data_IF_616014504683
#
_entry.id   IF_616014504683
#
_cell.length_a   1.000
_cell.length_b   1.000
_cell.length_c   1.000
_cell.angle_alpha   90.00
_cell.angle_beta   90.00
_cell.angle_gamma   90.00
#
_symmetry.space_group_name_H-M   'P 1'
#
loop_
_entity.id
_entity.type
_entity.pdbx_description
1 polymer ?
#
# COMPACT_ATOMS: atom_id res chain seq x y z
N UNK A 1 26.44 62.33 15.03
CA UNK A 1 25.40 61.18 15.12
C UNK A 1 25.40 60.04 14.52
N UNK A 2 26.58 59.05 14.77
CA UNK A 2 26.09 58.23 13.79
C UNK A 2 25.52 56.95 14.21
N UNK A 3 24.80 56.57 14.07
CA UNK A 3 23.97 55.04 15.09
C UNK A 3 24.19 53.93 14.70
N UNK A 4 24.73 53.24 15.00
CA UNK A 4 25.22 51.57 15.51
C UNK A 4 23.89 50.82 14.52
N UNK A 5 23.92 49.74 13.29
CA UNK A 5 23.12 48.64 13.85
C UNK A 5 23.79 48.04 13.45
N UNK A 6 24.05 46.37 14.55
CA UNK A 6 24.86 45.31 14.98
C UNK A 6 23.47 44.27 14.59
N UNK A 7 23.67 43.57 12.82
CA UNK A 7 22.85 42.13 13.45
C UNK A 7 23.34 41.10 13.57
N UNK A 8 22.82 40.91 14.67
CA UNK A 8 22.34 39.36 15.63
C UNK A 8 22.30 38.66 14.46
N UNK A 9 23.07 37.83 13.88
CA UNK A 9 22.00 36.75 13.41
C UNK A 9 22.52 35.43 14.62
N UNK A 10 20.85 34.80 14.88
CA UNK A 10 20.43 33.70 15.90
C UNK A 10 20.13 32.72 15.12
N UNK A 11 21.25 32.09 15.04
CA UNK A 11 21.13 30.66 14.36
C UNK A 11 19.93 30.19 15.62
N UNK A 12 18.51 29.57 15.05
CA UNK A 12 17.79 28.60 15.14
C UNK A 12 18.38 27.31 14.85
N UNK A 13 19.02 26.46 15.57
CA UNK A 13 19.54 25.16 15.49
C UNK A 13 17.52 24.47 15.96
N UNK A 14 16.87 23.98 14.59
CA UNK A 14 15.61 23.05 14.82
C UNK A 14 16.25 21.62 15.44
N UNK A 15 16.47 21.04 16.93
CA UNK A 15 16.56 20.29 17.12
C UNK A 15 15.20 19.16 17.42
N UNK A 16 14.65 18.53 16.29
CA UNK A 16 13.41 17.48 16.40
C UNK A 16 14.00 16.59 17.89
N UNK A 17 12.84 16.84 18.37
CA UNK A 17 12.95 15.63 19.79
C UNK A 17 12.97 14.16 18.92
N UNK A 18 14.07 13.05 19.17
CA UNK A 18 13.98 12.47 19.14
C UNK A 18 13.25 11.46 19.91
N UNK A 19 12.05 11.14 19.60
CA UNK A 19 11.00 10.54 20.57
C UNK A 19 10.94 9.45 20.77
N UNK A 20 12.52 8.64 21.75
CA UNK A 20 12.52 7.76 22.64
C UNK A 20 10.92 7.62 23.26
N UNK A 21 10.05 7.14 23.59
CA UNK A 21 9.25 6.84 24.18
C UNK A 21 8.64 5.45 24.57
N UNK A 22 8.11 5.19 26.34
CA UNK A 22 8.13 4.37 27.01
C UNK A 22 9.25 2.95 26.69
N UNK A 23 10.24 2.94 27.54
CA UNK A 23 11.75 1.72 27.49
C UNK A 23 12.53 1.68 26.73
N UNK A 24 12.64 3.13 25.78
CA UNK A 24 13.72 3.56 24.93
C UNK A 24 13.76 2.42 23.73
N UNK A 25 12.46 2.01 23.38
CA UNK A 25 12.20 1.06 21.92
C UNK A 25 11.60 2.20 21.07
N UNK A 26 11.46 1.97 19.79
CA UNK A 26 10.87 2.53 18.99
C UNK A 26 9.61 1.99 18.61
N UNK A 27 8.45 3.24 18.54
CA UNK A 27 7.12 3.11 17.90
C UNK A 27 6.54 2.09 17.16
N UNK A 28 6.13 0.92 17.72
CA UNK A 28 5.87 -0.29 16.73
C UNK A 28 5.12 0.39 15.12
N UNK A 29 5.42 -0.15 14.12
CA UNK A 29 5.06 0.29 12.51
C UNK A 29 3.87 -0.93 12.12
N UNK A 30 2.51 -0.02 11.99
CA UNK A 30 1.82 -1.43 11.39
C UNK A 30 1.63 -0.58 9.92
N UNK A 31 1.47 -1.56 9.12
CA UNK A 31 1.33 -1.13 7.25
C UNK A 31 0.55 -2.06 6.57
N UNK A 32 -0.75 -1.12 6.78
CA UNK A 32 -1.68 -2.08 5.89
C UNK A 32 -2.05 -1.73 4.28
N UNK A 33 -2.21 -2.35 3.68
CA UNK A 33 -1.99 -2.17 1.88
C UNK A 33 -3.31 -2.88 2.11
N UNK A 34 -3.21 -2.77 0.35
CA UNK A 34 -5.01 -2.94 -0.24
C UNK A 34 -4.29 -3.61 -1.63
N UNK A 35 -4.31 -4.22 -2.43
CA UNK A 35 -4.04 -4.43 -4.10
C UNK A 35 -5.29 -4.67 -4.33
N UNK A 36 -5.35 -3.79 -6.16
CA UNK A 36 -6.28 -3.56 -7.14
C UNK A 36 -7.05 -2.26 -6.65
N UNK A 37 -7.49 -1.81 -5.52
CA UNK A 37 -8.18 -0.98 -5.17
C UNK A 37 -9.42 -0.21 -5.92
N UNK A 38 -10.08 -1.27 -6.56
CA UNK A 38 -11.30 -1.25 -7.43
C UNK A 38 -12.60 -0.70 -6.76
N UNK A 39 -13.01 -1.14 -6.11
CA UNK A 39 -14.83 -1.58 -5.28
C UNK A 39 -14.60 -0.08 -4.64
N UNK A 40 -15.91 0.56 -4.82
CA UNK A 40 -16.11 2.27 -4.79
C UNK A 40 -16.92 1.97 -2.92
N UNK A 41 -17.30 1.02 -2.41
CA UNK A 41 -17.61 0.92 -1.50
C UNK A 41 -16.46 0.44 -0.53
N UNK A 42 -15.38 0.06 -0.92
CA UNK A 42 -14.75 -0.30 -0.11
C UNK A 42 -13.26 0.65 -0.21
N UNK A 43 -13.49 1.21 -1.26
CA UNK A 43 -12.70 2.80 -0.41
C UNK A 43 -13.91 3.62 0.07
N UNK A 44 -14.19 3.73 0.13
CA UNK A 44 -15.43 4.62 1.42
C UNK A 44 -15.30 3.85 2.96
N UNK A 45 -15.39 2.42 2.76
CA UNK A 45 -15.29 1.91 4.11
C UNK A 45 -13.70 1.95 4.53
N UNK A 46 -12.69 1.59 3.88
CA UNK A 46 -11.20 1.39 4.11
C UNK A 46 -11.31 2.87 4.85
N UNK A 47 -11.33 4.24 4.14
CA UNK A 47 -11.17 5.55 4.56
C UNK A 47 -12.14 5.78 6.26
N UNK A 48 -13.19 5.57 6.09
CA UNK A 48 -13.34 5.17 7.50
C UNK A 48 -13.08 4.64 8.21
N UNK A 49 -12.85 2.95 8.42
CA UNK A 49 -11.65 2.46 9.31
C UNK A 49 -10.83 2.93 9.25
N UNK A 50 -9.60 3.95 8.31
CA UNK A 50 -8.22 4.64 8.66
C UNK A 50 -8.68 5.88 9.32
N UNK A 51 -9.56 6.48 9.49
CA UNK A 51 -9.99 8.01 9.51
C UNK A 51 -10.20 7.98 11.42
N UNK A 52 -11.41 6.76 11.88
CA UNK A 52 -11.23 6.81 12.91
C UNK A 52 -10.23 5.76 14.14
N UNK A 53 -9.18 5.34 13.27
CA UNK A 53 -8.28 4.83 13.88
C UNK A 53 -6.71 5.48 13.73
N UNK A 54 -7.37 6.86 13.21
CA UNK A 54 -5.66 7.27 12.89
C UNK A 54 -4.94 7.08 12.22
N UNK A 55 -4.88 6.16 11.16
CA UNK A 55 -4.38 5.14 10.26
C UNK A 55 -4.05 5.86 9.05
N UNK A 56 -2.96 5.72 8.63
CA UNK A 56 -2.93 5.73 6.86
C UNK A 56 -2.30 4.75 6.48
N UNK A 57 -3.18 4.13 5.57
CA UNK A 57 -3.23 2.84 4.59
C UNK A 57 -2.90 3.34 2.90
N UNK A 58 -1.99 2.23 2.55
CA UNK A 58 -1.93 2.39 1.04
C UNK A 58 -2.31 1.22 -0.05
N UNK A 59 -2.62 1.92 -0.75
CA UNK A 59 -3.32 1.91 -2.30
C UNK A 59 -2.40 1.29 -3.23
N UNK A 60 -2.37 0.11 -3.51
CA UNK A 60 -1.71 -0.42 -4.84
C UNK A 60 -2.66 -0.51 -5.96
N UNK A 61 -2.96 0.72 -6.64
CA UNK A 61 -4.17 0.91 -7.85
C UNK A 61 -3.87 0.09 -9.12
N UNK A 62 -4.48 -1.00 -9.78
CA UNK A 62 -4.59 -1.60 -10.68
C UNK A 62 -5.28 -0.58 -12.53
N UNK A 63 -4.42 0.13 -12.93
CA UNK A 63 -4.35 0.85 -13.88
C UNK A 63 -6.16 0.95 -14.72
N UNK A 64 -6.21 -0.61 -14.78
CA UNK A 64 -7.33 -1.18 -15.48
C UNK A 64 -9.05 -0.67 -15.28
N UNK A 65 -8.76 -0.48 -13.55
CA UNK A 65 -9.91 -0.01 -13.21
C UNK A 65 -9.93 1.45 -13.12
N UNK A 66 -9.31 2.45 -14.29
CA UNK A 66 -9.71 3.80 -14.35
C UNK A 66 -10.03 3.77 -15.58
N UNK A 67 -10.21 2.62 -16.22
CA UNK A 67 -10.15 2.59 -17.48
C UNK A 67 -11.62 1.74 -17.91
N UNK A 68 -12.70 1.84 -18.72
CA UNK A 68 -13.99 1.32 -18.81
C UNK A 68 -13.77 0.42 -20.02
N UNK A 69 -14.61 -0.53 -20.27
CA UNK A 69 -14.35 -1.52 -21.48
C UNK A 69 -14.42 -1.49 -23.07
N UNK A 70 -15.01 0.02 -22.96
CA UNK A 70 -14.83 1.09 -24.34
C UNK A 70 -12.96 1.37 -24.61
N UNK A 71 -12.35 1.63 -23.33
CA UNK A 71 -11.99 2.59 -23.63
C UNK A 71 -10.36 1.84 -23.47
N UNK A 72 -10.61 0.08 -23.23
CA UNK A 72 -9.74 -1.17 -22.57
C UNK A 72 -9.20 -1.33 -24.16
N UNK A 73 -9.27 -1.26 -25.55
CA UNK A 73 -8.55 -1.74 -26.77
C UNK A 73 -7.83 -0.70 -26.64
N UNK A 74 -7.33 0.65 -26.13
CA UNK A 74 -6.50 1.93 -26.36
C UNK A 74 -5.07 0.75 -25.17
N UNK A 75 -5.52 0.07 -24.45
CA UNK A 75 -4.31 -0.59 -23.32
C UNK A 75 -3.98 -2.02 -23.94
N UNK A 76 -2.40 -1.97 -23.91
CA UNK A 76 -1.82 -3.28 -24.45
C UNK A 76 -0.79 -3.54 -23.87
N UNK A 77 -0.93 -4.39 -22.62
CA UNK A 77 0.17 -5.07 -21.89
C UNK A 77 1.19 -5.46 -22.66
N UNK A 78 2.31 -6.26 -21.69
CA UNK A 78 3.37 -6.79 -22.40
C UNK A 78 3.33 -8.20 -22.84
N UNK A 79 3.38 -8.73 -23.94
CA UNK A 79 3.64 -10.16 -24.29
C UNK A 79 1.29 -9.99 -24.50
N UNK A 80 0.86 -9.17 -24.51
CA UNK A 80 -0.86 -9.71 -24.48
C UNK A 80 -1.16 -9.35 -25.83
N UNK A 81 -2.59 -9.58 -25.85
CA UNK A 81 -3.51 -9.06 -27.29
C UNK A 81 -4.05 -7.76 -26.78
N UNK A 82 -4.12 -6.53 -27.01
CA UNK A 82 -4.99 -5.27 -27.00
C UNK A 82 -6.30 -5.28 -26.25
N UNK A 83 -6.64 -5.20 -25.10
CA UNK A 83 -7.27 -4.72 -23.96
C UNK A 83 -7.86 -6.09 -23.30
N UNK A 84 -6.28 -6.58 -23.47
CA UNK A 84 -6.41 -7.93 -22.13
C UNK A 84 -6.33 -7.12 -20.63
N UNK A 85 -7.14 -7.62 -19.83
CA UNK A 85 -6.82 -8.05 -18.18
C UNK A 85 -6.88 -8.65 -17.91
N UNK A 86 -6.20 -9.61 -16.57
CA UNK A 86 -6.32 -10.53 -16.14
C UNK A 86 -7.94 -10.39 -14.75
N UNK A 87 -7.72 -9.05 -14.08
CA UNK A 87 -8.62 -8.34 -13.25
C UNK A 87 -9.81 -7.56 -13.89
N UNK A 88 -10.07 -7.53 -15.81
CA UNK A 88 -11.05 -6.81 -16.17
C UNK A 88 -10.94 -5.64 -16.29
N UNK A 89 -11.41 -4.64 -16.23
CA UNK A 89 -11.43 -3.36 -16.75
C UNK A 89 -12.91 -3.11 -15.54
N UNK A 90 -13.09 -1.07 -15.69
CA UNK A 90 -14.15 -0.51 -14.69
C UNK A 90 -15.17 -0.98 -15.07
N UNK A 91 -16.43 -0.63 -14.29
CA UNK A 91 -17.84 -1.23 -14.79
C UNK A 91 -18.47 -0.15 -15.85
N UNK A 92 -18.05 1.21 -15.66
CA UNK A 92 -18.72 2.49 -16.08
C UNK A 92 -17.97 3.35 -16.46
N UNK A 93 -18.11 4.60 -16.77
CA UNK A 93 -17.78 5.88 -16.66
C UNK A 93 -17.68 6.43 -15.08
N UNK A 94 -19.59 6.35 -14.69
CA UNK A 94 -19.24 6.74 -13.42
C UNK A 94 -19.05 5.82 -12.35
N UNK A 95 -18.82 4.58 -12.40
CA UNK A 95 -17.68 3.74 -11.39
C UNK A 95 -16.15 4.18 -11.79
N UNK A 96 -15.63 5.15 -12.70
CA UNK A 96 -14.85 5.64 -13.04
C UNK A 96 -14.61 6.39 -12.04
N UNK A 97 -15.18 7.88 -12.43
CA UNK A 97 -16.04 8.99 -11.46
C UNK A 97 -15.93 9.10 -9.99
N UNK A 98 -16.66 7.99 -9.61
CA UNK A 98 -16.58 7.40 -8.12
C UNK A 98 -15.61 7.63 -7.64
N UNK A 99 -14.68 6.84 -8.66
CA UNK A 99 -13.11 6.23 -8.02
C UNK A 99 -11.87 7.59 -8.01
N UNK A 100 -12.65 8.06 -9.20
CA UNK A 100 -11.59 9.45 -8.84
C UNK A 100 -11.50 10.03 -7.72
N UNK A 101 -12.59 10.29 -7.74
CA UNK A 101 -13.17 11.10 -6.50
C UNK A 101 -12.42 10.03 -4.98
N UNK A 102 -12.56 8.89 -5.07
CA UNK A 102 -11.88 8.12 -4.18
C UNK A 102 -10.76 8.00 -3.74
N UNK A 103 -10.02 8.48 -4.74
CA UNK A 103 -8.62 8.40 -4.67
C UNK A 103 -7.88 9.57 -4.41
N UNK A 104 -8.79 10.94 -4.99
CA UNK A 104 -8.27 12.32 -4.14
C UNK A 104 -8.30 12.13 -3.25
N UNK A 105 -9.80 11.86 -2.54
CA UNK A 105 -10.20 12.14 -1.20
C UNK A 105 -9.06 11.24 -0.40
N UNK A 106 -8.61 9.99 -0.55
CA UNK A 106 -7.70 8.92 0.47
C UNK A 106 -6.25 9.90 -0.31
N UNK A 107 -6.05 10.79 -1.25
CA UNK A 107 -4.57 11.36 -0.99
C UNK A 107 -4.50 12.49 -0.13
N UNK A 108 -5.93 13.06 -0.33
CA UNK A 108 -5.61 14.00 0.86
C UNK A 108 -5.62 14.19 2.31
N UNK A 109 -6.38 12.60 2.83
CA UNK A 109 -6.35 12.18 4.16
C UNK A 109 -5.17 11.38 4.27
N UNK A 110 -4.15 12.13 3.32
CA UNK A 110 -2.64 11.41 3.59
C UNK A 110 -2.56 9.86 3.57
N UNK A 111 -3.12 8.78 2.59
CA UNK A 111 -3.24 7.61 2.47
C UNK A 111 -2.04 7.64 1.43
N UNK A 112 -1.37 6.67 1.45
CA UNK A 112 -0.06 6.75 -0.40
C UNK A 112 -1.23 5.90 -1.49
N UNK A 113 -1.03 6.43 -2.34
CA UNK A 113 -1.50 5.48 -3.78
C UNK A 113 -0.40 5.15 -4.45
N UNK A 114 -0.51 3.89 -4.20
CA UNK A 114 0.75 3.24 -5.41
C UNK A 114 0.46 2.21 -6.50
N UNK A 115 1.43 1.80 -7.29
CA UNK A 115 1.14 1.67 -8.54
C UNK A 115 0.70 0.17 -8.20
N UNK A 116 0.02 -1.21 -9.10
CA UNK A 116 -0.17 -2.06 -8.96
C UNK A 116 0.19 -2.84 -10.24
N UNK A 117 0.44 -2.00 -11.33
CA UNK A 117 0.39 -1.86 -13.10
C UNK A 117 -1.15 -2.18 -13.83
N UNK A 118 -0.95 -2.56 -14.55
CA UNK A 118 -2.56 -2.32 -15.35
C UNK A 118 -2.75 -3.57 -15.24
N UNK A 119 -2.30 -4.15 -16.23
CA UNK A 119 -3.43 -5.78 -16.92
C UNK A 119 -3.21 -7.01 -15.72
N UNK A 120 -2.31 -7.04 -14.70
CA UNK A 120 -1.98 -7.91 -13.49
C UNK A 120 -2.17 -9.00 -13.90
N UNK A 121 -0.61 -8.78 -15.36
CA UNK A 121 -0.10 -9.95 -15.61
C UNK A 121 0.78 -10.90 -14.83
N UNK A 122 1.70 -12.12 -14.77
CA UNK A 122 2.37 -12.49 -14.26
C UNK A 122 3.72 -11.76 -15.05
N UNK A 123 4.31 -11.26 -14.40
CA UNK A 123 5.93 -10.23 -14.55
C UNK A 123 7.43 -11.81 -14.54
N UNK A 124 6.72 -12.79 -14.09
CA UNK A 124 7.72 -13.51 -14.36
C UNK A 124 8.37 -13.56 -15.80
N UNK A 125 9.58 -13.45 -15.54
CA UNK A 125 10.98 -13.34 -16.91
C UNK A 125 10.36 -11.60 -17.93
N UNK A 126 9.60 -10.97 -17.43
CA UNK A 126 9.62 -9.94 -17.89
C UNK A 126 11.00 -8.98 -18.00
N UNK A 127 11.34 -8.34 -19.00
CA UNK A 127 12.41 -7.45 -18.76
C UNK A 127 12.49 -6.20 -18.39
N UNK A 128 13.11 -5.18 -18.48
CA UNK A 128 12.80 -3.84 -17.70
C UNK A 128 12.23 -3.08 -18.57
N UNK A 129 12.06 -3.06 -19.82
CA UNK A 129 11.32 -2.66 -21.02
C UNK A 129 10.00 -3.10 -20.85
N UNK A 130 9.81 -4.21 -20.85
CA UNK A 130 8.36 -4.65 -20.06
C UNK A 130 8.25 -4.17 -19.10
N UNK A 131 8.57 -4.43 -17.86
CA UNK A 131 8.42 -3.32 -16.56
C UNK A 131 7.77 -2.03 -16.96
N UNK A 132 8.80 -0.92 -17.35
CA UNK A 132 8.58 0.17 -17.81
C UNK A 132 7.61 0.26 -18.71
N UNK A 133 7.33 -0.37 -19.48
CA UNK A 133 5.48 -0.04 -20.42
C UNK A 133 4.44 -0.27 -19.42
N UNK A 134 4.58 -0.84 -18.04
CA UNK A 134 3.20 -0.91 -17.68
C UNK A 134 3.16 0.21 -16.54
N UNK A 135 4.18 1.08 -16.20
CA UNK A 135 4.91 1.87 -15.06
C UNK A 135 4.24 2.98 -16.04
N UNK A 136 4.77 2.92 -16.85
CA UNK A 136 4.18 4.46 -18.21
C UNK A 136 2.85 4.33 -18.18
N UNK A 137 1.99 3.06 -18.46
CA UNK A 137 0.87 3.21 -18.85
C UNK A 137 -0.11 3.40 -17.53
N UNK A 138 0.37 2.77 -16.64
CA UNK A 138 -0.41 2.76 -14.87
C UNK A 138 -0.74 4.86 -14.56
N UNK A 139 0.58 5.50 -14.97
CA UNK A 139 0.86 6.85 -14.65
C UNK A 139 0.17 7.19 -15.71
N UNK A 140 0.20 7.27 -16.98
CA UNK A 140 -0.85 8.23 -18.23
C UNK A 140 -2.38 7.63 -17.77
N UNK A 141 -2.78 6.48 -17.31
CA UNK A 141 -4.15 6.06 -17.04
C UNK A 141 -4.85 7.02 -15.65
N UNK A 142 -3.44 7.18 -14.50
CA UNK A 142 -4.09 8.04 -13.65
C UNK A 142 -4.02 9.61 -13.57
N UNK A 143 -2.60 9.82 -14.11
CA UNK A 143 -2.88 11.25 -15.03
C UNK A 143 -3.67 11.93 -15.32
N UNK A 144 -4.11 11.27 -16.92
CA UNK A 144 -5.34 11.68 -17.85
C UNK A 144 -7.09 11.16 -17.38
N UNK A 145 -7.20 10.62 -15.55
CA UNK A 145 -8.50 9.83 -15.35
C UNK A 145 -9.29 10.85 -15.64
N UNK A 146 -9.52 11.73 -15.16
CA UNK A 146 -10.69 13.30 -14.99
C UNK A 146 -10.74 13.43 -16.77
N UNK A 147 -9.76 13.48 -16.89
CA UNK A 147 -9.92 13.85 -18.86
C UNK A 147 -10.56 12.69 -19.68
N UNK A 148 -10.31 11.39 -19.31
CA UNK A 148 -10.46 10.30 -20.04
C UNK A 148 -12.36 9.58 -19.78
N UNK A 149 -12.79 10.57 -18.54
CA UNK A 149 -14.67 10.13 -18.33
C UNK A 149 -15.07 11.91 -18.12
N UNK A 150 -14.57 12.77 -19.33
CA UNK A 150 -15.58 13.97 -19.94
C UNK A 150 -15.33 14.63 -18.52
N UNK A 151 -14.59 14.95 -17.63
CA UNK A 151 -14.57 15.61 -16.60
C UNK A 151 -13.19 16.78 -16.32
N UNK A 152 -12.21 16.86 -17.94
CA UNK A 152 -11.10 17.75 -17.69
C UNK A 152 -11.43 18.90 -17.13
N UNK A 153 -12.59 19.82 -17.01
CA UNK A 153 -12.86 20.77 -16.42
C UNK A 153 -13.10 20.80 -15.22
N UNK A 154 -13.31 19.50 -14.07
CA UNK A 154 -13.57 19.62 -13.02
C UNK A 154 -11.93 18.94 -12.62
N UNK A 155 -11.38 18.00 -13.00
CA UNK A 155 -9.71 18.28 -12.68
C UNK A 155 -9.65 19.07 -10.95
N UNK A 156 -9.34 18.25 -10.13
CA UNK A 156 -8.86 19.40 -8.73
C UNK A 156 -7.79 19.95 -8.92
N UNK A 157 -7.64 20.49 -8.09
CA UNK A 157 -6.04 21.71 -8.42
C UNK A 157 -4.95 20.50 -7.35
N UNK A 158 -4.07 19.88 -8.51
CA UNK A 158 -2.91 19.66 -7.71
C UNK A 158 -3.29 18.19 -7.87
N UNK A 159 -3.94 17.77 -8.74
CA UNK A 159 -4.29 16.24 -9.03
C UNK A 159 -2.94 15.73 -10.28
N UNK A 160 -2.63 16.44 -11.35
CA UNK A 160 -1.75 15.98 -12.30
C UNK A 160 -0.05 16.13 -11.31
N UNK A 161 -0.25 16.62 -10.54
CA UNK A 161 1.46 16.93 -9.35
C UNK A 161 1.28 15.47 -9.09
N UNK A 162 -0.13 15.36 -7.95
CA UNK A 162 -0.05 14.05 -7.41
C UNK A 162 0.25 12.53 -8.08
N UNK A 163 -0.64 12.75 -9.48
CA UNK A 163 -0.66 11.42 -10.32
C UNK A 163 0.82 11.31 -10.94
N UNK A 164 1.77 12.41 -11.02
CA UNK A 164 3.36 12.29 -11.67
C UNK A 164 4.09 12.30 -10.95
N UNK A 165 4.03 13.07 -9.47
CA UNK A 165 5.21 12.84 -8.72
C UNK A 165 4.77 12.20 -7.51
N UNK A 166 3.61 12.00 -7.30
CA UNK A 166 3.41 11.23 -5.50
C UNK A 166 3.07 9.74 -5.25
N UNK A 167 3.27 8.91 -6.91
CA UNK A 167 2.49 7.54 -6.76
C UNK A 167 4.99 7.26 -6.76
N UNK A 168 4.77 6.98 -5.84
CA UNK A 168 6.07 6.49 -5.40
C UNK A 168 6.38 5.21 -5.15
N UNK A 169 4.96 4.17 -5.17
CA UNK A 169 5.68 2.85 -4.58
C UNK A 169 5.23 1.84 -6.10
N UNK A 170 5.48 0.92 -5.84
CA UNK A 170 4.81 -0.53 -6.29
C UNK A 170 4.62 -1.95 -5.85
N UNK A 171 3.77 -2.54 -6.01
CA UNK A 171 3.46 -4.39 -6.26
C UNK A 171 3.44 -4.62 -7.22
N UNK A 172 4.11 -5.85 -7.14
CA UNK A 172 3.84 -6.43 -8.64
C UNK A 172 2.74 -7.44 -8.44
N UNK A 173 2.03 -7.65 -9.55
CA UNK A 173 0.69 -8.78 -9.64
C UNK A 173 1.22 -9.77 -8.91
N UNK A 174 0.71 -10.67 -8.43
CA UNK A 174 1.11 -11.85 -7.89
C UNK A 174 2.26 -12.09 -7.12
N UNK A 175 2.36 -11.35 -6.73
CA UNK A 175 3.67 -11.07 -6.04
C UNK A 175 5.09 -11.60 -6.66
N UNK A 176 4.86 -11.46 -8.07
CA UNK A 176 5.71 -12.14 -9.34
C UNK A 176 7.04 -11.00 -9.88
N UNK A 177 7.99 -10.75 -9.35
CA UNK A 177 8.98 -10.42 -9.91
C UNK A 177 10.21 -11.02 -10.78
N UNK A 178 11.07 -10.43 -11.75
CA UNK A 178 12.01 -10.87 -12.22
C UNK A 178 13.18 -9.51 -12.26
N UNK A 179 14.40 -10.29 -12.49
CA UNK A 179 15.67 -9.27 -12.82
C UNK A 179 15.63 -7.88 -13.52
N UNK A 180 14.08 -7.50 -14.44
CA UNK A 180 14.58 -6.66 -14.98
C UNK A 180 13.45 -5.20 -14.32
N UNK A 181 12.70 -6.42 -12.84
CA UNK A 181 11.94 -5.36 -12.22
C UNK A 181 12.95 -3.98 -11.28
N UNK A 182 13.66 -4.51 -10.65
CA UNK A 182 14.46 -3.33 -10.24
C UNK A 182 15.04 -2.16 -10.92
N UNK A 183 15.53 -2.56 -11.65
CA UNK A 183 16.04 -1.28 -12.73
C UNK A 183 14.71 -0.76 -13.45
N UNK A 184 13.69 -0.85 -13.57
CA UNK A 184 12.62 -0.52 -14.35
C UNK A 184 11.98 0.32 -13.19
N UNK A 185 11.93 -0.05 -11.69
CA UNK A 185 11.38 0.70 -10.74
C UNK A 185 12.46 2.12 -10.82
N UNK A 186 13.59 2.18 -10.48
CA UNK A 186 14.72 2.44 -10.63
C UNK A 186 14.60 3.84 -11.61
N UNK A 187 14.34 3.45 -12.63
CA UNK A 187 14.42 4.39 -14.11
C UNK A 187 12.52 5.54 -14.17
N UNK A 188 11.69 4.69 -13.90
CA UNK A 188 10.19 4.86 -13.03
C UNK A 188 10.68 5.95 -11.98
N UNK A 189 11.85 6.06 -10.86
CA UNK A 189 11.64 6.92 -9.94
C UNK A 189 10.83 6.22 -8.72
N UNK A 190 10.37 5.07 -8.70
CA UNK A 190 10.00 4.71 -7.47
C UNK A 190 10.50 4.59 -6.21
N UNK A 191 10.52 4.85 -5.06
CA UNK A 191 11.10 4.99 -3.88
C UNK A 191 10.85 3.69 -3.04
N UNK A 192 10.31 2.79 -3.19
CA UNK A 192 9.88 1.38 -2.46
C UNK A 192 9.26 0.01 -3.40
N UNK A 193 9.29 -0.70 -3.14
CA UNK A 193 8.94 -2.34 -3.81
C UNK A 193 8.36 -3.08 -2.91
N UNK A 194 7.27 -3.25 -2.92
CA UNK A 194 6.34 -4.14 -1.61
C UNK A 194 5.94 -5.42 -2.34
N UNK A 195 6.73 -5.99 -3.01
CA UNK A 195 6.63 -6.84 -3.86
C UNK A 195 7.09 -8.43 -2.92
N UNK A 196 7.97 -8.60 -2.35
CA UNK A 196 8.40 -9.66 -1.44
C UNK A 196 8.14 -10.52 -0.64
N UNK A 197 8.27 -11.77 -0.24
CA UNK A 197 7.57 -12.61 0.81
C UNK A 197 8.65 -12.92 1.50
N UNK A 198 8.41 -12.46 3.25
CA UNK A 198 9.38 -12.89 4.30
C UNK A 198 9.33 -13.81 4.97
N UNK A 199 10.24 -14.47 5.65
CA UNK A 199 9.99 -15.69 6.75
C UNK A 199 9.07 -15.15 8.43
N UNK A 200 9.13 -14.02 7.39
CA UNK A 200 8.23 -13.22 9.29
C UNK A 200 8.51 -11.48 9.37
N UNK A 201 8.42 -10.81 9.89
CA UNK A 201 8.50 -9.40 10.10
C UNK A 201 10.04 -8.89 9.42
N UNK A 202 10.18 -7.99 8.67
CA UNK A 202 11.21 -8.05 8.52
C UNK A 202 11.80 -6.60 8.25
N UNK A 203 13.06 -6.06 8.31
CA UNK A 203 13.20 -4.44 7.91
C UNK A 203 13.30 -5.22 6.26
N UNK A 204 13.03 -3.58 5.40
CA UNK A 204 12.92 -3.62 4.51
C UNK A 204 14.83 -3.77 3.81
N UNK A 205 14.89 -4.36 2.33
CA UNK A 205 16.38 -4.29 1.83
C UNK A 205 16.39 -3.17 1.06
N UNK A 206 17.45 -2.71 0.98
CA UNK A 206 17.54 -1.56 -0.12
C UNK A 206 18.52 -2.11 -1.17
N UNK A 207 17.97 -1.84 -2.39
CA UNK A 207 18.42 -2.37 -3.71
C UNK A 207 18.27 -1.26 -4.60
N UNK A 208 19.80 -1.08 -5.18
CA UNK A 208 19.89 0.48 -5.88
C UNK A 208 18.82 1.55 -5.50
N UNK A 209 18.77 2.08 -4.18
CA UNK A 209 18.47 2.58 -3.42
C UNK A 209 16.92 3.09 -3.48
N UNK A 210 16.31 1.26 -3.68
CA UNK A 210 14.32 1.35 -3.53
C UNK A 210 14.51 0.55 -2.73
N UNK A 211 13.68 1.16 -1.59
CA UNK A 211 13.50 -0.24 -0.31
C UNK A 211 12.56 -1.49 -0.57
N UNK A 212 12.72 -2.41 -0.63
CA UNK A 212 11.75 -3.70 -0.95
C UNK A 212 11.31 -4.17 0.41
N UNK A 213 9.82 -4.03 0.51
CA UNK A 213 9.46 -4.63 1.56
C UNK A 213 8.99 -5.88 1.34
N UNK A 214 8.79 -7.29 2.40
CA UNK A 214 8.36 -8.24 2.39
C UNK A 214 6.82 -8.15 3.28
N UNK A 215 5.39 -8.72 2.48
CA UNK A 215 4.61 -9.55 3.39
C UNK A 215 5.32 -10.79 4.32
N UNK A 216 5.32 -10.51 5.31
CA UNK A 216 5.74 -11.48 6.24
C UNK A 216 4.66 -12.70 6.22
N UNK A 217 5.31 -14.23 6.69
CA UNK A 217 4.74 -14.90 6.85
C UNK A 217 4.44 -14.57 8.49
N UNK A 218 2.85 -15.34 8.85
CA UNK A 218 2.61 -14.80 10.01
C UNK A 218 2.09 -16.22 10.41
N UNK A 219 1.41 -16.60 11.78
CA UNK A 219 1.56 -17.71 12.35
C UNK A 219 0.01 -17.84 12.25
N UNK A 220 -0.96 -18.71 12.06
CA UNK A 220 -2.58 -19.10 12.18
C UNK A 220 -2.50 -20.38 12.26
N UNK A 221 -3.65 -20.57 12.90
CA UNK A 221 -4.40 -21.88 13.75
C UNK A 221 -3.84 -22.33 14.86
N UNK A 222 -4.10 -23.76 15.19
CA UNK A 222 -3.40 -23.98 16.33
C UNK A 222 -2.04 -24.85 16.44
N UNK A 223 -1.72 -24.94 15.43
CA UNK A 223 -0.73 -25.98 14.74
C UNK A 223 0.65 -24.60 14.52
N UNK A 224 0.23 -22.98 14.54
CA UNK A 224 0.70 -22.22 14.02
C UNK A 224 1.16 -22.10 12.38
N UNK A 225 0.76 -22.64 11.83
CA UNK A 225 1.38 -22.80 10.51
C UNK A 225 1.85 -21.48 9.33
N UNK A 226 3.05 -21.40 9.07
CA UNK A 226 3.02 -19.89 8.77
C UNK A 226 2.56 -19.50 6.98
N UNK A 227 1.71 -18.60 7.19
CA UNK A 227 0.96 -18.29 6.03
C UNK A 227 1.42 -16.70 5.70
N UNK A 228 0.95 -16.05 4.37
CA UNK A 228 1.83 -14.75 4.17
C UNK A 228 0.20 -13.98 4.71
N UNK A 229 0.79 -13.32 5.32
CA UNK A 229 0.24 -11.94 6.14
C UNK A 229 -0.69 -11.30 4.86
N UNK A 230 -1.74 -11.91 4.14
CA UNK A 230 -1.89 -11.67 3.22
C UNK A 230 -3.89 -12.23 2.90
N UNK A 231 -4.91 -11.46 3.10
CA UNK A 231 -6.02 -12.27 3.06
C UNK A 231 -6.47 -13.08 2.03
N UNK A 232 -6.24 -13.02 1.36
CA UNK A 232 -6.17 -14.21 0.05
C UNK A 232 -5.34 -15.90 0.23
N UNK A 233 -4.42 -15.23 1.21
CA UNK A 233 -3.75 -16.58 1.70
C UNK A 233 -4.51 -16.93 2.76
N UNK A 234 -5.01 -16.47 3.92
CA UNK A 234 -5.87 -16.57 4.43
C UNK A 234 -7.54 -17.49 4.07
N UNK A 235 -7.48 -16.52 3.04
CA UNK A 235 -9.06 -17.23 2.23
C UNK A 235 -8.44 -19.01 1.26
N UNK A 236 -7.40 -18.58 0.97
CA UNK A 236 -7.06 -20.52 0.62
C UNK A 236 -6.97 -21.22 1.70
N UNK A 237 -6.72 -20.67 2.83
CA UNK A 237 -5.82 -21.73 3.81
C UNK A 237 -7.58 -21.89 4.85
N UNK A 238 -8.69 -21.44 4.30
CA UNK A 238 -9.82 -21.02 5.06
C UNK A 238 -10.57 -22.28 5.03
N UNK A 239 -11.10 -21.48 3.32
CA UNK A 239 -12.15 -22.12 2.73
C UNK A 239 -11.29 -22.59 1.46
N UNK A 240 -10.22 -23.25 1.31
CA UNK A 240 -9.75 -23.39 -0.21
C UNK A 240 -9.85 -22.36 -1.39
N UNK A 241 -10.14 -21.57 -1.19
CA UNK A 241 -10.08 -20.36 -2.29
C UNK A 241 -11.86 -20.04 -2.83
N UNK A 242 -12.62 -20.52 -1.73
CA UNK A 242 -13.93 -20.90 -2.33
C UNK A 242 -14.85 -20.10 -1.30
N UNK A 243 -15.74 -19.32 -1.21
CA UNK A 243 -16.78 -19.01 -0.55
C UNK A 243 -17.56 -19.46 0.74
N UNK A 244 -17.02 -19.93 2.10
CA UNK A 244 -17.80 -20.45 3.09
C UNK A 244 -18.33 -19.35 3.78
N UNK A 245 -19.94 -18.51 3.76
CA UNK A 245 -20.50 -17.90 4.52
C UNK A 245 -20.89 -17.93 5.82
N UNK A 246 -20.92 -19.82 6.10
CA UNK A 246 -21.75 -20.13 7.26
C UNK A 246 -20.26 -20.31 8.53
N UNK A 247 -19.24 -20.50 7.68
CA UNK A 247 -17.92 -20.33 8.91
C UNK A 247 -17.23 -18.73 8.75
N UNK A 248 -17.64 -17.56 7.63
CA UNK A 248 -17.69 -16.14 8.31
C UNK A 248 -17.19 -15.98 9.34
N UNK A 249 -17.93 -16.06 10.50
CA UNK A 249 -17.18 -15.05 11.55
C UNK A 249 -15.63 -16.27 12.08
N UNK A 250 -15.58 -17.67 12.17
CA UNK A 250 -14.87 -18.59 12.83
C UNK A 250 -13.42 -17.67 11.69
N UNK A 251 -13.63 -17.96 10.75
CA UNK A 251 -12.44 -17.53 9.68
C UNK A 251 -12.20 -15.56 10.31
N UNK A 252 -13.02 -14.79 10.50
CA UNK A 252 -12.65 -13.40 10.88
C UNK A 252 -12.02 -13.82 12.37
N UNK A 253 -12.58 -14.34 12.96
CA UNK A 253 -11.65 -14.60 14.40
C UNK A 253 -10.11 -15.24 14.54
N UNK A 254 -10.05 -16.25 13.43
CA UNK A 254 -8.92 -16.96 13.21
C UNK A 254 -7.97 -16.05 12.57
N UNK A 255 -8.35 -14.74 12.14
CA UNK A 255 -7.03 -13.82 11.12
C UNK A 255 -6.88 -12.86 12.03
N UNK A 256 -7.78 -12.25 13.29
CA UNK A 256 -8.16 -11.42 13.98
C UNK A 256 -6.44 -12.13 14.76
N UNK A 257 -6.91 -12.87 15.69
CA UNK A 257 -5.45 -13.83 16.43
C UNK A 257 -4.52 -13.99 15.88
N UNK A 258 -4.38 -14.32 14.33
CA UNK A 258 -3.52 -14.73 13.32
C UNK A 258 -2.66 -13.17 13.24
N UNK A 259 -3.38 -11.94 13.27
CA UNK A 259 -3.05 -10.47 13.18
C UNK A 259 -2.06 -9.99 14.44
N UNK A 260 -2.91 -9.92 15.89
CA UNK A 260 -2.74 -9.92 16.86
C UNK A 260 -1.57 -11.14 17.85
N UNK A 261 -1.34 -12.04 16.89
CA UNK A 261 -0.21 -12.82 17.61
C UNK A 261 0.67 -12.05 16.68
N UNK A 262 0.76 -11.94 15.51
CA UNK A 262 2.08 -11.37 14.74
C UNK A 262 2.31 -9.83 15.60
N UNK A 263 1.45 -9.47 15.75
CA UNK A 263 1.53 -7.72 16.33
C UNK A 263 2.42 -7.92 17.59
N UNK A 264 2.08 -8.70 18.11
CA UNK A 264 2.24 -8.96 19.73
C UNK A 264 3.57 -9.25 20.26
N UNK A 265 4.24 -10.25 19.05
CA UNK A 265 5.35 -10.88 19.11
C UNK A 265 6.63 -9.34 18.62
N UNK A 266 6.30 -8.48 17.61
CA UNK A 266 6.88 -7.56 17.50
C UNK A 266 6.66 -6.02 18.58
N UNK A 267 5.89 -6.07 18.74
CA UNK A 267 5.58 -4.95 20.02
C UNK A 267 6.32 -5.46 21.23
N UNK A 268 6.25 -6.39 21.88
CA UNK A 268 6.95 -7.51 22.99
C UNK A 268 8.27 -7.28 22.42
N UNK A 269 8.88 -7.87 21.59
CA UNK A 269 9.98 -7.83 21.12
C UNK A 269 10.79 -6.64 20.06
N UNK A 270 11.32 -7.12 18.96
CA UNK A 270 12.33 -5.75 18.30
C UNK A 270 11.81 -5.02 17.33
N UNK A 271 10.52 -4.88 17.57
CA UNK A 271 9.58 -3.56 16.74
C UNK A 271 10.07 -3.67 15.55
N UNK A 272 9.98 -4.59 15.01
CA UNK A 272 10.21 -4.82 13.34
C UNK A 272 8.71 -4.35 12.78
N UNK A 273 8.90 -3.21 11.94
CA UNK A 273 7.33 -2.87 10.77
C UNK A 273 6.52 -3.91 10.55
N UNK A 274 5.50 -4.24 11.17
CA UNK A 274 4.31 -5.16 10.60
C UNK A 274 3.33 -4.58 9.39
N UNK A 275 3.49 -5.58 7.93
CA UNK A 275 3.03 -5.45 7.10
C UNK A 275 1.84 -6.05 6.83
N UNK A 276 0.87 -5.72 6.46
CA UNK A 276 -0.67 -6.54 5.90
C UNK A 276 -1.21 -6.64 4.30
N UNK A 277 -1.26 -7.61 4.04
CA UNK A 277 -1.78 -7.10 2.58
C UNK A 277 -3.43 -7.90 2.72
N UNK A 278 -4.25 -6.54 1.68
CA UNK A 278 -5.69 -7.11 1.40
C UNK A 278 -5.78 -7.19 -0.03
N UNK A 279 -6.48 -7.80 -0.41
CA UNK A 279 -7.04 -7.29 -1.92
C UNK A 279 -8.36 -6.35 -1.53
N UNK A 280 -9.03 -5.36 -2.60
CA UNK A 280 -9.93 -4.48 -2.60
C UNK A 280 -11.13 -5.38 -3.01
N UNK A 281 -11.49 -6.39 -2.18
CA UNK A 281 -12.05 -7.39 -2.64
C UNK A 281 -13.10 -8.27 -0.95
N UNK A 282 -14.39 -8.12 -1.11
CA UNK A 282 -14.89 -9.18 0.24
C UNK A 282 -14.64 -10.56 0.10
N UNK A 283 -14.10 -11.53 0.77
CA UNK A 283 -13.94 -12.88 1.03
C UNK A 283 -14.15 -13.39 1.90
N UNK A 284 -15.65 -14.61 1.76
CA UNK A 284 -16.10 -15.37 2.62
C UNK A 284 -16.50 -14.15 3.45
N UNK A 285 -17.82 -13.74 2.88
CA UNK A 285 -18.55 -12.67 3.51
C UNK A 285 -18.28 -11.44 4.22
N UNK A 286 -17.10 -11.01 3.89
CA UNK A 286 -16.23 -10.08 4.25
C UNK A 286 -15.26 -10.04 5.89
N UNK A 287 -15.14 -11.08 6.03
CA UNK A 287 -14.56 -12.05 7.44
C UNK A 287 -13.13 -11.07 7.24
N UNK A 288 -12.43 -10.89 6.59
CA UNK A 288 -10.76 -10.75 6.53
C UNK A 288 -11.14 -9.01 6.60
N UNK A 289 -12.01 -8.27 6.28
CA UNK A 289 -12.18 -6.97 6.42
C UNK A 289 -12.70 -6.55 8.08
N UNK A 290 -13.35 -7.66 8.10
CA UNK A 290 -14.02 -7.12 9.48
C UNK A 290 -12.72 -7.85 11.00
N UNK A 291 -11.98 -8.37 10.48
CA UNK A 291 -10.56 -8.90 11.37
C UNK A 291 -9.77 -7.60 11.13
N UNK A 292 -9.88 -7.20 10.41
CA UNK A 292 -8.84 -5.57 9.66
C UNK A 292 -9.32 -4.83 10.62
N UNK A 293 -10.72 -4.26 10.78
CA UNK A 293 -11.50 -3.31 11.47
C UNK A 293 -11.40 -3.30 12.66
N UNK A 294 -11.55 -4.87 13.27
CA UNK A 294 -10.93 -5.18 14.92
C UNK A 294 -9.47 -4.96 15.34
N UNK A 295 -8.96 -5.47 14.12
CA UNK A 295 -7.04 -5.63 14.39
C UNK A 295 -6.51 -4.14 14.36
N UNK A 296 -7.45 -3.15 13.35
CA UNK A 296 -6.53 -1.59 13.62
C UNK A 296 -7.05 -0.92 14.58
N UNK A 297 -8.23 -1.10 14.81
CA UNK A 297 -9.31 -0.72 16.50
C UNK A 297 -8.51 -0.76 17.94
N UNK A 298 -8.23 -2.30 17.96
CA UNK A 298 -7.51 -2.56 19.04
C UNK A 298 -5.77 -2.07 19.02
N UNK A 299 -4.76 -1.96 17.83
CA UNK A 299 -3.93 -1.99 17.65
C UNK A 299 -3.25 -0.19 17.48
N UNK A 300 -4.22 0.75 16.50
CA UNK A 300 -3.26 1.79 15.76
C UNK A 300 -3.94 2.77 17.05
N UNK A 301 -4.42 3.13 18.10
CA UNK A 301 -4.59 3.98 19.12
C UNK A 301 -3.99 3.69 20.07
N UNK A 302 -2.72 2.58 20.14
CA UNK A 302 -1.84 2.79 21.55
C UNK A 302 -1.12 3.56 21.19
N UNK A 303 -0.45 4.29 22.18
CA UNK A 303 0.52 5.44 22.34
C UNK A 303 1.90 5.22 21.82
N UNK A 304 2.34 3.73 21.86
CA UNK A 304 3.60 3.46 21.04
C UNK A 304 3.68 2.81 19.76
N UNK A 305 2.50 3.23 18.80
CA UNK A 305 2.12 2.10 17.70
C UNK A 305 2.41 3.51 17.09
N UNK A 306 2.62 3.33 15.52
CA UNK A 306 1.72 4.18 14.10
C UNK A 306 1.42 3.09 13.00
N UNK A 307 0.46 3.37 13.26
CA UNK A 307 -0.42 2.83 11.49
C UNK A 307 -0.14 3.48 10.88
N UNK A 308 0.58 3.52 9.45
CA UNK A 308 1.65 4.25 8.55
C UNK A 308 1.60 3.58 7.23
N UNK A 309 1.40 4.22 6.49
CA UNK A 309 1.45 4.15 5.07
C UNK A 309 3.15 3.33 4.78
N UNK A 310 3.73 3.01 3.65
CA UNK A 310 4.70 2.36 3.08
C UNK A 310 5.87 3.64 3.34
N UNK A 311 5.22 5.08 2.32
CA UNK A 311 5.63 6.16 1.86
C UNK A 311 6.23 6.84 3.39
N UNK A 312 5.10 7.18 4.30
CA UNK A 312 5.88 7.00 6.12
C UNK A 312 6.53 6.65 6.86
N UNK A 313 6.62 5.20 6.61
CA UNK A 313 7.63 3.96 7.19
C UNK A 313 8.84 4.00 6.93
N UNK A 314 8.98 4.54 5.57
CA UNK A 314 10.30 4.60 5.72
C UNK A 314 11.20 5.63 5.90
N UNK A 315 11.10 7.05 5.48
CA UNK A 315 11.34 7.89 6.95
C UNK A 315 11.80 7.46 8.39
N UNK A 316 10.55 6.78 8.99
CA UNK A 316 11.15 6.18 10.47
C UNK A 316 11.46 5.09 10.44
N UNK A 317 11.48 4.52 9.83
CA UNK A 317 12.50 3.15 9.89
C UNK A 317 13.98 3.59 9.52
N UNK A 318 13.96 4.61 8.41
CA UNK A 318 15.79 5.39 8.71
C UNK A 318 16.06 6.16 9.54
N UNK A 319 15.08 6.39 10.62
CA UNK A 319 15.63 7.09 11.74
C UNK A 319 15.77 6.00 12.60
N UNK A 320 16.15 5.11 12.79
CA UNK A 320 15.92 3.73 13.82
C UNK A 320 17.34 3.91 13.67
N UNK A 321 17.95 3.26 12.56
CA UNK A 321 19.07 2.82 12.04
C UNK A 321 20.38 3.89 12.46
N UNK A 322 20.24 5.13 12.15
CA UNK A 322 20.81 6.37 13.09
C UNK A 322 21.09 6.81 14.57
N UNK A 323 20.20 5.85 15.05
CA UNK A 323 20.01 6.19 16.51
C UNK A 323 20.67 5.14 17.26
N UNK A 324 21.03 3.82 16.31
CA UNK A 324 21.53 3.05 16.95
C UNK A 324 23.21 2.67 16.51
N UNK A 325 23.72 4.03 15.85
CA UNK A 325 25.06 4.25 15.79
C UNK A 325 25.69 5.42 16.63
N UNK A 326 25.16 5.77 17.34
CA UNK A 326 25.60 7.05 18.42
C UNK A 326 25.40 6.71 19.84
#
# INVERSE_FOLDING_TARGET
MFRLVTCFSVAFSLVLPAAAHADGKPRQLVMISFDGAHDNALWTRSREIASRNGAHFTYFLSCTFLMNKAQAKAYQGPKQRPGKSNVGFAKSEDDVRTRIANIWGAHLEGHDISSHACGHFDGKGWSAADWSQEFMDARIALRDAWKNVGLADKEPQGWEDFATNDVRGFRAPYLSTSDGLVPAEKEAGFQYDASLVTKGPALPQVVDGIYRFGLPLIPEGPEHRPVIGMDYNLYVRHSKGAEDKANAKTYEDRTFDAFEAAFNKQYEGERIPLQLGFHFVEMNDGAYWRALDRFVSDVCHKQDVACVSYSEAIPLIAARGKSQQG
#
